data_IF_444473160174
#
_entry.id   IF_444473160174
#
_cell.length_a   1.000
_cell.length_b   1.000
_cell.length_c   1.000
_cell.angle_alpha   90.00
_cell.angle_beta   90.00
_cell.angle_gamma   90.00
#
_symmetry.space_group_name_H-M   'P 1'
#
loop_
_entity.id
_entity.type
_entity.pdbx_description
1 polymer ?
#
# COMPACT_ATOMS: atom_id res chain seq x y z
N UNK A 1 -2.46 -0.88 7.57
CA UNK A 1 -1.39 -0.81 6.60
C UNK A 1 -1.47 -2.00 5.66
N UNK A 2 -1.99 -1.77 4.48
CA UNK A 2 -2.10 -2.83 3.54
C UNK A 2 -1.23 -2.63 2.35
N UNK A 3 0.00 -2.39 2.62
CA UNK A 3 0.97 -2.12 1.58
C UNK A 3 1.75 -3.37 1.25
N UNK A 4 1.25 -4.45 1.72
CA UNK A 4 1.67 -5.76 1.29
C UNK A 4 0.41 -6.50 0.88
N UNK A 5 -0.61 -6.33 1.70
CA UNK A 5 -1.92 -6.87 1.47
C UNK A 5 -2.88 -6.24 2.46
N UNK A 6 -3.82 -5.43 2.00
CA UNK A 6 -4.76 -4.84 2.93
C UNK A 6 -5.30 -3.49 2.52
N UNK A 7 -4.80 -2.92 1.47
CA UNK A 7 -5.35 -1.69 0.95
C UNK A 7 -6.02 -1.94 -0.37
N UNK A 8 -6.87 -1.03 -0.81
CA UNK A 8 -7.54 -1.18 -2.08
C UNK A 8 -6.60 -0.88 -3.24
N UNK A 9 -5.55 -1.64 -3.32
CA UNK A 9 -4.57 -1.46 -4.33
C UNK A 9 -3.29 -0.94 -3.72
N UNK A 10 -2.18 -1.47 -4.15
CA UNK A 10 -0.88 -1.06 -3.66
C UNK A 10 -0.48 0.29 -4.25
N UNK A 11 -1.22 0.70 -5.28
CA UNK A 11 -0.96 1.95 -5.93
C UNK A 11 -1.82 3.06 -5.29
N UNK A 12 -2.46 2.75 -4.16
CA UNK A 12 -3.20 3.76 -3.45
C UNK A 12 -2.17 4.67 -2.78
N UNK A 13 -2.56 5.91 -2.49
CA UNK A 13 -1.61 6.91 -1.98
C UNK A 13 -0.93 6.46 -0.70
N UNK A 14 -1.68 5.77 0.13
CA UNK A 14 -1.19 5.27 1.40
C UNK A 14 0.02 4.35 1.15
N UNK A 15 -0.13 3.45 0.23
CA UNK A 15 0.88 2.50 -0.07
C UNK A 15 1.87 2.97 -1.12
N UNK A 16 1.52 4.02 -1.78
CA UNK A 16 2.45 4.67 -2.69
C UNK A 16 3.50 5.41 -1.86
N UNK A 17 3.09 5.88 -0.70
CA UNK A 17 3.94 6.68 0.13
C UNK A 17 4.56 5.85 1.27
N UNK A 18 3.73 5.08 1.96
CA UNK A 18 4.13 4.32 3.15
C UNK A 18 4.40 2.85 2.78
N UNK A 19 4.85 2.65 1.57
CA UNK A 19 5.10 1.34 0.98
C UNK A 19 6.12 0.49 1.73
N UNK A 20 5.72 -0.74 2.03
CA UNK A 20 6.63 -1.70 2.62
C UNK A 20 6.98 -2.74 1.57
N UNK A 21 5.96 -3.40 1.05
CA UNK A 21 6.15 -4.39 0.00
C UNK A 21 5.75 -3.78 -1.35
N UNK A 22 4.52 -3.32 -1.43
CA UNK A 22 3.98 -2.71 -2.61
C UNK A 22 3.35 -1.35 -2.26
#
# INVERSE_FOLDING_TARGET
>A
RGCCNGRGGCSSRWCRDHARCCX
#
